data_IF_392262812514
#
_entry.id   IF_392262812514
#
_cell.length_a   1.000
_cell.length_b   1.000
_cell.length_c   1.000
_cell.angle_alpha   90.00
_cell.angle_beta   90.00
_cell.angle_gamma   90.00
#
_symmetry.space_group_name_H-M   'P 1'
#
loop_
_entity.id
_entity.type
_entity.pdbx_description
1 polymer ?
#
# COMPACT_ATOMS: atom_id res chain seq x y z
N UNK A 1 5.66 -1.74 -17.72
CA UNK A 1 5.99 -1.00 -16.79
C UNK A 1 5.73 -0.18 -16.97
N UNK A 2 5.18 0.75 -15.81
CA UNK A 2 4.23 2.52 -16.02
C UNK A 2 5.65 2.58 -15.24
N UNK A 3 6.70 3.85 -15.84
CA UNK A 3 7.95 4.60 -15.52
C UNK A 3 7.00 5.18 -14.28
N UNK A 4 8.33 5.41 -12.69
CA UNK A 4 7.71 6.27 -12.01
C UNK A 4 7.79 7.96 -12.21
N UNK A 5 8.32 8.06 -13.95
CA UNK A 5 8.36 9.41 -14.03
C UNK A 5 6.96 10.14 -14.59
N UNK A 6 6.45 8.87 -15.20
CA UNK A 6 5.03 9.20 -16.09
C UNK A 6 4.07 9.17 -14.24
N UNK A 7 4.35 8.47 -13.12
CA UNK A 7 3.45 9.09 -11.86
C UNK A 7 3.56 9.69 -11.11
N UNK A 8 4.81 11.18 -11.36
CA UNK A 8 5.31 11.53 -10.71
C UNK A 8 4.69 13.54 -11.65
N UNK A 9 4.18 13.01 -12.52
CA UNK A 9 3.62 13.97 -13.65
C UNK A 9 2.21 14.21 -13.40
N UNK A 10 1.52 13.10 -12.94
CA UNK A 10 0.31 13.09 -12.20
C UNK A 10 0.14 13.68 -11.05
N UNK A 11 -1.58 14.04 -10.94
CA UNK A 11 -1.73 14.81 -9.74
C UNK A 11 -1.99 13.82 -8.45
N UNK A 12 -2.00 14.26 -7.40
CA UNK A 12 -2.21 13.00 -6.59
C UNK A 12 -3.76 12.24 -6.47
N UNK A 13 -4.60 12.85 -6.66
CA UNK A 13 -5.58 12.54 -7.15
C UNK A 13 -6.26 11.66 -8.18
N UNK A 14 -5.45 11.38 -9.52
CA UNK A 14 -5.02 10.78 -10.16
C UNK A 14 -4.31 9.36 -9.94
N UNK A 15 -2.87 9.86 -9.18
CA UNK A 15 -1.94 8.56 -8.74
C UNK A 15 -3.03 7.73 -7.46
N UNK A 16 -3.74 7.90 -6.82
CA UNK A 16 -4.69 7.99 -5.99
C UNK A 16 -5.87 6.82 -6.31
N UNK A 17 -5.93 7.53 -8.09
CA UNK A 17 -6.91 6.32 -8.86
C UNK A 17 -6.58 5.60 -9.44
N UNK A 18 -5.27 5.60 -9.83
CA UNK A 18 -4.47 4.57 -10.65
C UNK A 18 -3.86 3.59 -9.24
N UNK A 19 -3.81 3.79 -8.04
CA UNK A 19 -3.81 2.73 -7.09
C UNK A 19 -4.86 2.02 -6.97
N UNK A 20 -6.03 2.33 -6.79
CA UNK A 20 -7.21 1.80 -6.42
C UNK A 20 -7.36 1.06 -7.85
N UNK A 21 -7.27 1.25 -9.33
CA UNK A 21 -7.43 -0.06 -10.49
C UNK A 21 -6.49 -0.94 -10.02
N UNK A 22 -4.80 -0.66 -9.84
CA UNK A 22 -4.29 -1.67 -9.77
C UNK A 22 -4.62 -2.78 -8.41
N UNK A 23 -5.29 -2.13 -7.51
CA UNK A 23 -5.47 -3.23 -6.57
C UNK A 23 -6.58 -3.55 -6.35
N UNK A 24 -7.41 -3.47 -7.37
CA UNK A 24 -8.55 -4.52 -7.82
C UNK A 24 -8.25 -4.97 -8.97
N UNK A 25 -7.32 -5.19 -9.82
CA UNK A 25 -7.18 -5.64 -10.73
C UNK A 25 -5.90 -6.90 -10.13
N UNK A 26 -5.21 -6.53 -8.89
CA UNK A 26 -4.11 -7.60 -8.34
C UNK A 26 -5.54 -8.65 -7.45
N UNK A 27 -6.48 -7.89 -6.89
CA UNK A 27 -7.52 -8.68 -6.19
C UNK A 27 -8.46 -9.57 -7.15
N UNK A 28 -8.66 -9.30 -8.56
CA UNK A 28 -8.96 -10.36 -9.75
C UNK A 28 -7.98 -11.22 -10.06
N UNK A 29 -6.82 -11.29 -10.13
CA UNK A 29 -5.78 -11.91 -10.18
C UNK A 29 -5.91 -12.80 -9.55
N UNK A 30 -5.68 -12.93 -7.43
CA UNK A 30 -5.34 -13.38 -6.96
C UNK A 30 -7.13 -14.24 -6.82
N UNK A 31 -8.35 -14.30 -7.13
CA UNK A 31 -9.34 -15.02 -7.32
C UNK A 31 -8.86 -15.92 -8.81
N UNK A 32 -8.67 -15.19 -9.72
CA UNK A 32 -8.04 -16.31 -10.75
C UNK A 32 -6.86 -17.05 -10.09
N UNK A 33 -5.87 -16.76 -9.87
CA UNK A 33 -4.71 -17.63 -9.28
C UNK A 33 -5.87 -18.69 -8.40
N UNK A 34 -6.72 -19.00 -7.71
CA UNK A 34 -7.43 -19.89 -6.72
C UNK A 34 -8.11 -20.90 -7.76
N UNK A 35 -9.19 -20.69 -8.42
CA UNK A 35 -9.47 -20.86 -9.79
C UNK A 35 -9.00 -22.00 -10.47
N UNK A 36 -7.88 -21.47 -11.27
CA UNK A 36 -6.92 -21.83 -12.71
C UNK A 36 -5.28 -21.42 -11.88
N UNK A 37 -4.48 -22.08 -12.87
CA UNK A 37 -3.15 -21.83 -12.68
C UNK A 37 -3.06 -21.03 -13.51
N UNK A 38 -2.52 -19.41 -12.84
CA UNK A 38 -3.15 -18.40 -13.26
C UNK A 38 -1.48 -18.16 -14.99
N UNK A 39 -2.24 -17.63 -15.46
CA UNK A 39 -1.49 -17.83 -16.96
C UNK A 39 -0.40 -16.89 -16.63
N UNK A 40 -0.16 -15.33 -16.24
CA UNK A 40 0.94 -14.51 -16.07
C UNK A 40 1.37 -14.27 -14.42
N UNK A 41 1.53 -15.25 -13.79
CA UNK A 41 2.56 -14.75 -12.45
C UNK A 41 3.36 -12.97 -12.30
N UNK A 42 3.49 -12.91 -13.46
CA UNK A 42 4.48 -11.60 -13.69
C UNK A 42 3.51 -10.09 -13.65
N UNK A 43 2.21 -10.83 -14.07
CA UNK A 43 1.06 -9.30 -13.80
C UNK A 43 0.82 -9.48 -12.23
N UNK A 44 1.04 -10.36 -11.56
CA UNK A 44 0.73 -9.88 -10.30
C UNK A 44 1.77 -9.41 -9.34
N UNK A 45 2.71 -9.03 -9.88
CA UNK A 45 4.37 -8.74 -9.61
C UNK A 45 4.44 -7.72 -10.14
N UNK A 46 3.68 -7.00 -11.24
CA UNK A 46 3.51 -5.63 -11.52
C UNK A 46 2.63 -4.77 -10.88
N UNK A 47 1.42 -5.43 -10.52
CA UNK A 47 0.37 -4.69 -10.14
C UNK A 47 0.45 -4.37 -8.68
N UNK A 48 1.62 -5.16 -7.87
CA UNK A 48 2.77 -5.25 -6.51
C UNK A 48 3.23 -4.10 -6.67
N UNK A 49 3.77 -4.16 -7.79
CA UNK A 49 4.95 -2.86 -7.70
C UNK A 49 4.72 -1.40 -8.21
N UNK A 50 3.05 -1.24 -8.94
CA UNK A 50 2.76 -0.12 -9.21
C UNK A 50 1.87 0.21 -7.76
N UNK A 51 1.63 -0.70 -7.11
CA UNK A 51 0.82 0.07 -5.65
C UNK A 51 1.79 0.58 -5.15
N UNK A 52 2.86 -0.07 -4.95
CA UNK A 52 4.12 -0.28 -4.53
C UNK A 52 4.62 1.77 -4.55
N UNK A 53 4.99 2.14 -5.97
CA UNK A 53 5.15 2.93 -6.59
C UNK A 53 3.90 4.37 -6.25
N UNK A 54 3.01 3.91 -6.73
CA UNK A 54 2.20 4.82 -6.16
C UNK A 54 1.87 5.25 -4.85
N UNK A 55 2.03 4.76 -3.74
CA UNK A 55 2.25 4.89 -2.50
C UNK A 55 3.42 5.37 -2.16
N UNK A 56 4.53 5.15 -2.78
CA UNK A 56 5.85 5.91 -1.94
C UNK A 56 5.80 7.00 -3.13
N UNK A 57 5.30 7.68 -4.06
CA UNK A 57 5.33 8.86 -4.50
C UNK A 57 4.43 9.84 -3.69
N UNK A 58 3.24 9.26 -3.00
CA UNK A 58 2.34 9.83 -2.30
C UNK A 58 2.76 9.91 -1.21
N UNK A 59 3.59 9.45 -0.36
CA UNK A 59 4.52 9.40 0.54
C UNK A 59 5.63 10.51 0.51
N UNK A 60 6.52 10.60 0.05
CA UNK A 60 7.12 11.51 -0.83
C UNK A 60 6.55 13.18 -1.10
N UNK A 61 5.35 13.05 -1.28
CA UNK A 61 4.68 14.36 -1.62
C UNK A 61 4.34 14.81 0.10
N UNK A 62 3.38 14.04 0.40
CA UNK A 62 3.25 14.20 2.04
C UNK A 62 4.04 14.79 2.80
N UNK A 63 5.38 13.93 2.72
CA UNK A 63 6.93 14.54 3.49
C UNK A 63 7.29 15.90 3.12
N UNK A 64 7.11 15.95 1.66
CA UNK A 64 7.79 17.31 1.15
C UNK A 64 6.79 18.22 1.91
N UNK A 65 5.37 18.07 1.42
CA UNK A 65 4.85 19.30 2.00
C UNK A 65 4.59 18.95 3.46
N UNK A 66 4.73 18.20 4.25
CA UNK A 66 5.05 17.91 5.70
C UNK A 66 6.42 18.24 6.52
N UNK A 67 7.07 18.11 5.60
CA UNK A 67 8.73 18.47 6.71
C UNK A 67 8.56 19.61 7.48
N UNK A 68 7.92 20.38 7.70
CA UNK A 68 7.79 21.29 9.16
C UNK A 68 6.82 20.71 10.46
N UNK A 69 6.67 19.82 10.04
CA UNK A 69 5.34 19.53 11.45
C UNK A 69 5.60 17.95 12.08
N UNK A 70 6.54 17.77 13.12
CA UNK A 70 6.72 16.62 13.69
C UNK A 70 6.84 15.65 13.73
N UNK A 71 7.69 14.61 13.90
CA UNK A 71 8.07 13.33 14.30
C UNK A 71 7.56 13.48 16.01
N UNK A 72 6.39 12.89 16.22
CA UNK A 72 6.14 11.77 17.13
C UNK A 72 5.96 10.30 16.87
N UNK A 73 7.17 9.96 17.08
CA UNK A 73 7.30 8.31 17.35
C UNK A 73 5.79 7.77 17.75
N UNK A 74 4.86 6.75 17.09
CA UNK A 74 3.69 6.93 17.41
C UNK A 74 4.56 5.27 18.43
N UNK A 75 4.67 5.15 19.50
CA UNK A 75 4.67 4.13 20.82
C UNK A 75 4.08 2.72 20.54
N UNK A 76 4.71 1.49 20.01
CA UNK A 76 4.10 0.34 20.23
C UNK A 76 4.26 -0.23 21.43
N UNK A 77 3.43 0.27 22.23
CA UNK A 77 2.58 -0.28 23.77
C UNK A 77 1.11 -0.15 23.38
N UNK A 78 0.70 -1.38 22.99
CA UNK A 78 -0.13 -2.63 23.56
C UNK A 78 0.15 -3.85 23.75
N UNK A 79 1.12 -3.97 24.89
CA UNK A 79 0.80 -4.32 26.11
C UNK A 79 0.11 -5.53 25.82
N UNK A 80 1.00 -6.98 26.24
CA UNK A 80 0.11 -8.51 26.48
C UNK A 80 -0.74 -7.93 27.73
N UNK A 81 -1.66 -8.70 27.85
CA UNK A 81 -2.74 -8.56 28.67
C UNK A 81 -1.87 -9.66 29.36
N UNK A 82 -1.29 -9.93 31.01
CA UNK A 82 -0.99 -10.67 31.64
C UNK A 82 -2.47 -11.36 32.07
N UNK A 83 -2.80 -12.73 32.32
CA UNK A 83 -3.25 -13.37 32.95
C UNK A 83 -2.80 -12.87 34.60
N UNK A 84 -3.78 -12.55 35.13
CA UNK A 84 -3.94 -12.65 36.55
C UNK A 84 -5.16 -12.88 37.18
N UNK A 85 -5.72 -13.76 37.77
CA UNK A 85 -6.72 -14.89 39.01
C UNK A 85 -7.15 -13.21 39.72
N UNK A 86 -8.46 -12.61 39.99
CA UNK A 86 -8.62 -13.29 41.35
C UNK A 86 -10.03 -12.79 41.91
N UNK A 87 -11.14 -13.71 42.14
CA UNK A 87 -11.92 -13.78 43.35
C UNK A 87 -12.46 -12.60 43.73
N UNK A 88 -14.49 -12.87 43.47
CA UNK A 88 -15.22 -12.56 44.34
C UNK A 88 -16.25 -13.47 44.00
#
# INVERSE_FOLDING_TARGET
>A
MTKATELREMSDEQIRLVWKDAAESLFRLRIQAQTEKLAAPSEMRKQRRLIARCQTILGERSRANGGSAEAEPAVPGQAASPVAESKA
#
